data_IF_083235952673
#
_entry.id   IF_083235952673
#
_cell.length_a   1.000
_cell.length_b   1.000
_cell.length_c   1.000
_cell.angle_alpha   90.00
_cell.angle_beta   90.00
_cell.angle_gamma   90.00
#
_symmetry.space_group_name_H-M   'P 1'
#
loop_
_entity.id
_entity.type
_entity.pdbx_description
1 polymer ?
#
# COMPACT_ATOMS: atom_id res chain seq x y z
N UNK A 1 -9.44 4.71 -26.96
CA UNK A 1 -9.67 4.62 -25.18
C UNK A 1 -10.61 5.92 -24.76
N UNK A 2 -11.45 5.76 -24.38
CA UNK A 2 -12.07 7.25 -23.88
C UNK A 2 -11.32 7.42 -22.60
N UNK A 3 -10.57 8.90 -22.66
CA UNK A 3 -9.82 9.17 -22.08
C UNK A 3 -10.12 9.38 -20.21
N UNK A 4 -11.46 8.60 -19.74
CA UNK A 4 -12.66 9.45 -18.72
C UNK A 4 -12.89 8.16 -17.58
N UNK A 5 -12.06 6.90 -17.80
CA UNK A 5 -12.50 5.68 -16.86
C UNK A 5 -11.60 5.73 -15.83
N UNK A 6 -12.88 6.21 -14.41
CA UNK A 6 -12.06 6.13 -13.11
C UNK A 6 -12.54 4.76 -12.28
N UNK A 7 -11.15 4.44 -12.00
CA UNK A 7 -11.05 3.20 -11.37
C UNK A 7 -11.10 3.60 -9.73
N UNK A 8 -11.94 2.51 -9.14
CA UNK A 8 -11.55 2.62 -7.42
C UNK A 8 -11.07 1.37 -7.22
N UNK A 9 -9.93 1.38 -5.95
CA UNK A 9 -10.19 0.35 -5.54
C UNK A 9 -9.73 0.39 -3.98
N UNK A 10 -10.66 -0.14 -3.62
CA UNK A 10 -10.80 -0.20 -1.78
C UNK A 10 -9.59 -0.89 -0.89
N UNK A 11 -9.12 -0.14 -0.08
CA UNK A 11 -8.28 -0.30 1.14
C UNK A 11 -8.60 -1.30 1.65
N UNK A 12 -7.57 -2.38 2.16
CA UNK A 12 -7.90 -3.44 3.47
C UNK A 12 -8.69 -2.84 4.66
N UNK A 13 -9.48 -3.41 5.11
CA UNK A 13 -10.29 -2.93 6.21
C UNK A 13 -9.40 -3.14 7.65
N UNK A 14 -9.03 -2.01 8.54
CA UNK A 14 -8.31 -2.45 9.58
C UNK A 14 -9.01 -1.66 10.44
N UNK A 15 -9.29 -2.24 11.81
CA UNK A 15 -9.61 -1.87 12.88
C UNK A 15 -8.78 -0.76 13.42
N UNK A 16 -9.78 0.49 13.81
CA UNK A 16 -9.22 1.79 14.20
C UNK A 16 -7.99 1.42 15.27
N UNK A 17 -8.87 0.85 16.17
CA UNK A 17 -7.81 0.78 17.21
C UNK A 17 -6.04 -0.05 16.90
N UNK A 18 -6.01 -0.51 15.89
CA UNK A 18 -4.38 -0.90 15.57
C UNK A 18 -3.65 0.12 14.66
N UNK A 19 -4.48 1.51 14.52
CA UNK A 19 -3.67 2.37 13.92
C UNK A 19 -2.98 2.89 14.93
N UNK A 20 -1.71 2.90 14.61
CA UNK A 20 -0.57 3.50 15.81
C UNK A 20 -0.18 5.14 15.41
N UNK A 21 0.19 5.12 14.03
CA UNK A 21 0.75 6.31 13.31
C UNK A 21 0.23 6.53 12.02
N UNK A 22 0.07 7.55 11.38
CA UNK A 22 -0.42 7.54 10.24
C UNK A 22 0.70 8.48 8.99
N UNK A 23 1.84 8.45 9.98
CA UNK A 23 2.93 9.19 9.07
C UNK A 23 3.30 8.42 8.21
N UNK A 24 4.09 8.71 6.97
CA UNK A 24 4.29 7.69 6.37
C UNK A 24 3.50 7.18 5.64
N UNK A 25 2.71 6.68 5.45
CA UNK A 25 1.38 5.97 5.25
C UNK A 25 1.53 6.21 3.45
N UNK A 26 1.56 7.90 2.97
CA UNK A 26 1.80 7.74 1.64
C UNK A 26 2.78 7.27 1.34
N UNK A 27 4.11 7.58 1.70
CA UNK A 27 5.66 6.96 1.33
C UNK A 27 5.34 5.29 1.24
N UNK A 28 4.82 4.75 1.98
CA UNK A 28 4.88 3.29 2.33
C UNK A 28 4.23 3.25 1.08
N UNK A 29 3.27 3.35 0.94
CA UNK A 29 2.33 3.06 -0.62
C UNK A 29 2.94 3.27 -1.73
N UNK A 30 3.67 4.51 -2.02
CA UNK A 30 4.47 4.68 -3.01
C UNK A 30 5.36 3.63 -3.51
N UNK A 31 6.22 3.00 -1.79
CA UNK A 31 7.04 2.41 -1.94
C UNK A 31 6.73 0.89 -2.53
N UNK A 32 5.26 0.63 -1.90
CA UNK A 32 4.85 -0.80 -2.22
C UNK A 32 4.40 -0.45 -4.01
N UNK A 33 3.67 -0.02 -4.38
CA UNK A 33 3.23 0.87 -5.99
C UNK A 33 4.51 0.28 -6.65
N UNK A 34 5.83 1.00 -6.42
CA UNK A 34 7.33 0.83 -7.03
C UNK A 34 8.00 -0.69 -6.87
N UNK A 35 7.20 -1.43 -6.17
CA UNK A 35 7.94 -2.29 -5.98
C UNK A 35 8.01 -3.57 -7.00
N UNK A 36 6.49 -3.61 -7.13
CA UNK A 36 5.89 -4.45 -7.85
C UNK A 36 5.76 -3.63 -9.32
N UNK A 37 5.93 -2.59 -9.74
CA UNK A 37 5.79 -1.71 -10.85
C UNK A 37 7.28 -2.11 -11.45
N UNK A 38 8.69 -1.94 -10.70
CA UNK A 38 9.98 -2.35 -11.75
C UNK A 38 9.44 -3.85 -11.87
N UNK A 39 8.73 -4.74 -11.63
CA UNK A 39 8.48 -6.23 -11.96
C UNK A 39 7.91 -6.03 -13.32
N UNK A 40 7.38 -5.06 -13.60
CA UNK A 40 6.12 -5.17 -14.88
C UNK A 40 5.13 -5.95 -14.55
N UNK A 41 4.38 -5.63 -13.44
CA UNK A 41 3.14 -5.79 -12.81
C UNK A 41 2.01 -5.02 -13.28
N UNK A 42 0.88 -5.44 -13.21
CA UNK A 42 0.01 -4.65 -13.70
C UNK A 42 -0.76 -3.86 -12.77
N UNK A 43 -1.76 -2.77 -13.02
CA UNK A 43 -1.69 -1.64 -11.96
C UNK A 43 -2.26 -1.68 -11.25
N UNK A 44 -3.25 -2.90 -11.16
CA UNK A 44 -4.64 -2.91 -9.73
C UNK A 44 -3.25 -3.84 -8.42
N UNK A 45 -2.21 -4.50 -9.28
CA UNK A 45 -0.99 -5.76 -8.14
C UNK A 45 -0.41 -4.39 -7.71
N UNK A 46 0.10 -3.43 -8.39
CA UNK A 46 0.93 -2.52 -7.84
C UNK A 46 -0.23 -1.55 -6.82
N UNK A 47 -1.26 -1.26 -7.04
CA UNK A 47 -2.09 -0.80 -6.01
C UNK A 47 -2.08 -1.43 -5.03
N UNK A 48 -2.64 -3.09 -5.21
CA UNK A 48 -2.50 -3.78 -3.78
C UNK A 48 -1.68 -3.98 -2.69
N UNK A 49 0.19 -3.99 -3.61
CA UNK A 49 1.15 -3.93 -3.03
C UNK A 49 1.13 -2.57 -2.34
N UNK A 50 0.67 -1.13 -2.52
CA UNK A 50 1.02 -0.06 -2.33
C UNK A 50 -0.50 -0.13 -0.94
N UNK A 51 -1.26 -0.51 -0.90
CA UNK A 51 -1.89 -0.88 -0.16
C UNK A 51 -1.58 -1.31 1.25
N UNK A 52 -1.03 -2.36 0.83
CA UNK A 52 -0.39 -3.31 1.94
C UNK A 52 0.53 -2.16 2.30
N UNK A 53 1.73 -2.42 1.82
CA UNK A 53 3.06 -1.20 2.53
C UNK A 53 2.08 0.03 3.43
N UNK A 54 1.26 0.39 3.04
CA UNK A 54 0.77 1.59 3.90
C UNK A 54 0.03 0.83 5.41
N UNK A 55 -0.78 -0.10 4.69
CA UNK A 55 -1.26 -0.92 6.48
C UNK A 55 -0.63 -1.28 6.87
N UNK A 56 0.41 -1.92 6.54
CA UNK A 56 1.74 -2.30 7.84
C UNK A 56 2.32 -0.95 8.40
N UNK A 57 2.16 0.01 7.61
CA UNK A 57 3.07 1.22 8.28
C UNK A 57 2.49 1.85 9.35
N UNK A 58 1.18 1.73 8.93
CA UNK A 58 0.44 2.93 10.07
C UNK A 58 -0.17 1.77 11.29
N UNK A 59 -0.10 0.48 11.38
CA UNK A 59 0.11 -0.29 12.72
C UNK A 59 1.54 -0.15 13.87
N UNK A 60 2.45 0.78 13.31
CA UNK A 60 3.65 0.98 13.58
C UNK A 60 3.99 2.21 14.01
N UNK A 61 5.12 2.54 15.18
CA UNK A 61 5.39 3.55 15.33
C UNK A 61 6.73 4.45 14.10
N UNK A 62 6.38 5.28 13.68
CA UNK A 62 7.74 5.53 13.28
C UNK A 62 7.13 4.54 11.32
N UNK A 63 8.12 4.61 10.63
CA UNK A 63 8.55 4.51 9.26
C UNK A 63 9.00 2.75 9.45
N UNK A 64 8.52 2.11 10.23
CA UNK A 64 8.98 0.92 10.11
C UNK A 64 8.31 -0.43 9.35
N UNK A 65 9.00 -1.32 9.35
CA UNK A 65 8.49 -3.04 8.71
C UNK A 65 9.20 -4.03 9.27
N UNK A 66 8.16 -5.14 9.20
CA UNK A 66 9.03 -6.49 9.47
C UNK A 66 10.06 -6.59 9.02
N UNK A 67 11.14 -7.86 9.30
CA UNK A 67 12.34 -8.04 8.29
C UNK A 67 11.73 -8.23 7.05
N UNK A 68 10.56 -9.49 6.87
CA UNK A 68 10.23 -9.30 5.48
C UNK A 68 8.94 -9.45 5.29
N UNK A 69 8.18 -8.90 4.23
CA UNK A 69 7.55 -8.35 3.39
C UNK A 69 5.95 -10.27 3.65
N UNK A 70 5.06 -9.93 4.15
CA UNK A 70 3.93 -10.88 3.67
C UNK A 70 2.71 -10.55 2.55
N UNK A 71 3.51 -10.36 1.45
CA UNK A 71 2.85 -9.84 0.24
C UNK A 71 2.84 -11.31 -0.57
N UNK A 72 1.20 -11.43 -1.33
CA UNK A 72 1.53 -12.55 -2.05
C UNK A 72 0.53 -12.20 -3.42
#
# INVERSE_FOLDING_TARGET
MSSDEVLTFPVMDIDQNDIVDTNGAGDAFVGGYLSELVQGQPMERCIRAGHYAANVIIRRAGCTFPEKPDFH
#
